data_IF_192562804060
#
_entry.id   IF_192562804060
#
_cell.length_a   1.000
_cell.length_b   1.000
_cell.length_c   1.000
_cell.angle_alpha   90.00
_cell.angle_beta   90.00
_cell.angle_gamma   90.00
#
_symmetry.space_group_name_H-M   'P 1'
#
loop_
_entity.id
_entity.type
_entity.pdbx_description
1 polymer ?
#
# COMPACT_ATOMS: atom_id res chain seq x y z
N UNK A 1 -15.69 -18.60 -0.07
CA UNK A 1 -14.95 -17.62 -0.18
C UNK A 1 -15.06 -16.63 1.35
N UNK A 2 -14.18 -16.44 1.61
CA UNK A 2 -14.23 -14.89 3.27
C UNK A 2 -14.57 -13.69 2.53
N UNK A 3 -15.71 -13.19 2.60
CA UNK A 3 -16.07 -11.96 1.62
C UNK A 3 -14.58 -10.82 2.82
N UNK A 4 -14.05 -10.43 1.99
CA UNK A 4 -12.61 -9.45 2.03
C UNK A 4 -12.99 -7.91 2.35
N UNK A 5 -14.03 -7.53 2.29
CA UNK A 5 -14.45 -6.09 2.46
C UNK A 5 -15.28 -6.29 3.96
N UNK A 6 -15.77 -7.54 4.21
CA UNK A 6 -16.30 -7.48 6.00
C UNK A 6 -15.48 -7.79 6.82
N UNK A 7 -14.11 -8.40 6.26
CA UNK A 7 -12.58 -8.78 6.82
C UNK A 7 -12.16 -7.64 7.41
N UNK A 8 -12.32 -6.79 6.14
CA UNK A 8 -11.35 -5.38 6.50
C UNK A 8 -12.36 -4.65 7.18
N UNK A 9 -13.97 -4.27 7.54
CA UNK A 9 -14.61 -3.82 8.32
C UNK A 9 -14.20 -4.05 9.93
N UNK A 10 -14.35 -5.48 10.06
CA UNK A 10 -14.46 -6.14 11.10
C UNK A 10 -12.90 -5.54 11.83
N UNK A 11 -11.96 -5.81 11.19
CA UNK A 11 -10.43 -5.65 11.57
C UNK A 11 -10.09 -4.04 11.69
N UNK A 12 -11.04 -3.10 11.57
CA UNK A 12 -10.98 -1.88 11.58
C UNK A 12 -10.21 -1.19 10.39
N UNK A 13 -9.77 -2.17 9.42
CA UNK A 13 -9.12 -1.53 8.35
C UNK A 13 -9.32 -1.43 7.12
N UNK A 14 -10.56 -1.03 7.01
CA UNK A 14 -11.67 -0.15 6.25
C UNK A 14 -11.78 1.07 6.20
N UNK A 15 -11.28 1.88 5.45
CA UNK A 15 -11.31 3.41 5.35
C UNK A 15 -12.25 3.87 4.20
N UNK A 16 -11.71 3.90 3.17
CA UNK A 16 -12.57 4.13 2.00
C UNK A 16 -12.61 3.21 0.94
N UNK A 17 -14.05 2.70 0.32
CA UNK A 17 -14.06 2.11 -0.95
C UNK A 17 -14.77 2.14 -2.14
N UNK A 18 -14.69 2.53 -3.13
CA UNK A 18 -15.36 2.59 -4.31
C UNK A 18 -16.67 1.92 -4.68
N UNK A 19 -17.66 2.37 -4.67
CA UNK A 19 -19.08 1.49 -4.56
C UNK A 19 -19.12 0.35 -5.68
N UNK A 20 -19.66 -0.66 -5.43
CA UNK A 20 -19.64 -1.62 -6.21
C UNK A 20 -18.34 -3.06 -6.25
N UNK A 21 -17.54 -2.64 -5.38
CA UNK A 21 -16.24 -3.29 -5.26
C UNK A 21 -16.81 -4.65 -4.22
N UNK A 22 -17.52 -4.41 -3.62
CA UNK A 22 -18.27 -5.45 -3.08
C UNK A 22 -18.90 -6.97 -3.66
N UNK A 23 -19.58 -6.56 -4.34
CA UNK A 23 -20.16 -6.94 -5.76
C UNK A 23 -19.69 -7.84 -6.74
N UNK A 24 -18.30 -7.37 -7.02
CA UNK A 24 -17.30 -7.70 -8.22
C UNK A 24 -16.04 -8.39 -7.13
N UNK A 25 -16.28 -8.16 -6.01
CA UNK A 25 -15.30 -9.27 -4.93
C UNK A 25 -16.11 -11.08 -4.95
N UNK A 26 -17.25 -10.81 -5.28
CA UNK A 26 -18.49 -11.80 -4.97
C UNK A 26 -18.24 -12.72 -6.23
N UNK A 27 -18.31 -11.78 -6.81
CA UNK A 27 -18.60 -12.82 -8.24
C UNK A 27 -17.18 -13.89 -8.72
N UNK A 28 -16.09 -13.45 -8.73
CA UNK A 28 -15.50 -14.69 -8.86
C UNK A 28 -13.93 -13.60 -8.15
N UNK A 29 -13.05 -14.51 -8.16
CA UNK A 29 -11.40 -14.41 -8.18
C UNK A 29 -11.20 -12.87 -8.93
N UNK A 30 -10.27 -12.16 -7.75
CA UNK A 30 -10.05 -10.93 -8.61
C UNK A 30 -8.48 -10.39 -8.18
N UNK A 31 -8.14 -10.07 -9.30
CA UNK A 31 -6.60 -9.71 -8.62
C UNK A 31 -6.64 -8.30 -8.18
N UNK A 32 -6.04 -7.81 -7.07
CA UNK A 32 -5.56 -6.18 -6.61
C UNK A 32 -4.14 -6.02 -5.82
N UNK A 33 -3.55 -5.21 -6.26
CA UNK A 33 -1.98 -4.55 -5.95
C UNK A 33 -2.21 -3.55 -4.91
N UNK A 34 -1.12 -3.76 -4.22
CA UNK A 34 -0.52 -3.07 -3.55
C UNK A 34 0.86 -2.10 -4.15
N UNK A 35 1.33 -0.85 -4.36
CA UNK A 35 2.84 -0.73 -4.19
C UNK A 35 3.63 -0.45 -3.11
N UNK A 36 4.94 -1.09 -2.99
CA UNK A 36 5.79 -0.57 -2.44
C UNK A 36 6.85 0.00 -2.49
N UNK A 37 7.50 1.09 -2.19
CA UNK A 37 8.58 1.98 -3.08
C UNK A 37 9.78 1.43 -1.97
N UNK A 38 11.01 0.57 -3.07
CA UNK A 38 11.95 -0.34 -3.23
C UNK A 38 13.20 0.99 -2.32
N UNK A 39 13.07 1.69 -1.41
CA UNK A 39 13.86 2.96 -1.09
C UNK A 39 14.79 2.53 -0.03
N UNK A 40 14.99 1.08 0.30
CA UNK A 40 15.94 0.09 1.13
C UNK A 40 15.85 -1.47 0.94
N UNK A 41 16.40 -1.81 1.81
CA UNK A 41 16.88 -3.64 1.38
C UNK A 41 15.60 -3.90 2.36
N UNK A 42 14.71 -3.69 3.09
CA UNK A 42 14.17 -4.14 3.71
C UNK A 42 12.89 -3.19 4.05
N UNK A 43 11.64 -4.11 4.26
CA UNK A 43 10.51 -3.00 4.32
C UNK A 43 10.77 -2.60 5.95
N UNK A 44 9.82 -1.90 6.51
CA UNK A 44 9.50 -1.79 8.36
C UNK A 44 8.33 -2.07 8.40
N UNK A 45 7.90 -1.46 9.93
CA UNK A 45 6.96 -1.64 10.67
C UNK A 45 5.39 -1.00 10.12
N UNK A 46 6.19 0.28 9.27
CA UNK A 46 5.11 1.18 8.53
C UNK A 46 4.26 0.21 7.54
N UNK A 47 5.43 -0.51 6.90
CA UNK A 47 4.73 -1.46 5.72
C UNK A 47 3.61 -2.45 5.71
N UNK A 48 3.71 -2.88 7.44
CA UNK A 48 2.73 -3.53 7.46
C UNK A 48 1.25 -4.06 7.28
N UNK A 49 0.61 -2.90 7.36
CA UNK A 49 -0.85 -2.54 7.01
C UNK A 49 -1.05 -2.86 5.95
N UNK A 50 0.43 -2.61 4.41
CA UNK A 50 -0.25 -3.24 3.13
C UNK A 50 0.08 -4.19 2.75
N UNK A 51 0.60 -4.86 3.93
CA UNK A 51 1.15 -6.18 3.51
C UNK A 51 -0.28 -7.37 4.12
N UNK A 52 -0.67 -6.76 5.12
CA UNK A 52 -1.48 -7.19 5.50
C UNK A 52 -2.88 -7.37 4.59
N UNK A 53 -3.08 -5.73 3.68
CA UNK A 53 -3.70 -6.06 3.07
C UNK A 53 -3.78 -7.03 1.94
N UNK A 54 -2.59 -7.68 1.73
CA UNK A 54 -2.55 -8.27 0.70
C UNK A 54 -2.60 -9.67 1.29
N UNK A 55 -2.11 -10.12 2.21
CA UNK A 55 -2.57 -11.39 3.07
C UNK A 55 -3.69 -11.60 3.40
N UNK A 56 -4.59 -10.79 3.79
CA UNK A 56 -6.00 -11.25 3.97
C UNK A 56 -6.68 -11.44 2.50
N UNK A 57 -5.98 -10.50 1.59
CA UNK A 57 -6.80 -10.86 0.49
C UNK A 57 -6.59 -12.12 -0.12
N UNK A 58 -5.59 -12.60 -0.29
CA UNK A 58 -4.95 -14.04 -0.45
C UNK A 58 -6.03 -15.08 -0.01
N UNK A 59 -5.63 -14.73 1.51
CA UNK A 59 -7.11 -15.83 2.28
C UNK A 59 -7.99 -15.48 2.18
N UNK A 60 -8.79 -14.39 1.51
CA UNK A 60 -9.72 -14.49 0.82
C UNK A 60 -9.76 -14.56 -0.47
N UNK A 61 -8.99 -15.73 -0.88
CA UNK A 61 -9.13 -16.81 -2.22
C UNK A 61 -9.04 -15.63 -3.55
N UNK A 62 -8.71 -14.81 -3.13
CA UNK A 62 -8.34 -13.55 -4.34
C UNK A 62 -6.81 -13.32 -4.90
N UNK A 63 -6.12 -12.77 -6.14
CA UNK A 63 -5.26 -12.92 -6.05
C UNK A 63 -4.26 -11.45 -5.89
N UNK A 64 -3.51 -11.07 -5.05
CA UNK A 64 -2.68 -10.31 -4.83
C UNK A 64 -1.32 -10.24 -5.44
N UNK A 65 -1.59 -8.90 -5.88
CA UNK A 65 0.15 -8.22 -6.57
C UNK A 65 1.10 -7.29 -5.90
N UNK A 66 1.75 -7.90 -5.67
CA UNK A 66 3.33 -6.76 -4.68
C UNK A 66 4.01 -5.93 -6.27
N UNK A 67 3.37 -5.21 -5.86
CA UNK A 67 4.27 -3.85 -6.70
C UNK A 67 5.52 -3.10 -6.50
N UNK A 68 6.88 -3.45 -6.82
CA UNK A 68 7.64 -2.80 -6.69
C UNK A 68 7.96 -1.64 -7.22
N UNK A 69 7.52 -0.17 -6.57
CA UNK A 69 7.82 1.13 -7.20
C UNK A 69 9.16 1.19 -7.53
N UNK A 70 9.90 0.77 -8.50
CA UNK A 70 11.35 1.23 -9.48
C UNK A 70 11.49 2.30 -9.78
N UNK A 71 10.46 3.07 -10.50
CA UNK A 71 10.21 4.11 -11.35
C UNK A 71 9.91 5.00 -10.18
N UNK A 72 8.64 4.90 -9.48
CA UNK A 72 7.86 5.76 -8.78
C UNK A 72 8.42 6.19 -7.59
N UNK A 73 9.42 5.36 -7.15
CA UNK A 73 10.57 5.60 -6.05
C UNK A 73 11.40 6.66 -6.54
N UNK A 74 11.53 6.19 -7.70
CA UNK A 74 12.69 7.74 -8.34
C UNK A 74 12.23 8.75 -8.47
N UNK A 75 10.49 8.97 -8.53
CA UNK A 75 9.83 10.57 -8.54
C UNK A 75 9.98 10.94 -7.12
N UNK A 76 9.79 10.23 -6.10
CA UNK A 76 8.92 10.37 -4.97
C UNK A 76 7.70 10.83 -4.73
N UNK A 77 6.78 10.17 -4.00
CA UNK A 77 5.24 10.29 -3.94
C UNK A 77 4.97 11.69 -3.28
N UNK A 78 4.34 13.02 -3.23
CA UNK A 78 3.50 14.25 -2.67
C UNK A 78 2.87 13.52 -1.63
N UNK A 79 2.05 12.76 -1.50
CA UNK A 79 0.72 12.46 -0.20
C UNK A 79 1.43 12.62 0.76
N UNK A 80 3.03 12.52 1.08
CA UNK A 80 3.06 12.19 2.82
C UNK A 80 4.77 12.92 2.97
N UNK A 81 5.76 13.27 2.14
CA UNK A 81 6.68 13.81 2.05
C UNK A 81 7.65 14.43 1.03
N UNK A 82 8.20 15.54 1.43
CA UNK A 82 8.89 16.78 1.05
C UNK A 82 9.95 16.57 0.00
N UNK A 83 10.75 15.71 0.15
CA UNK A 83 12.07 15.59 -0.47
C UNK A 83 12.55 14.47 -1.49
N UNK A 84 12.61 15.12 -2.90
CA UNK A 84 13.27 14.06 -3.91
C UNK A 84 14.46 13.57 -3.68
N UNK A 85 14.05 12.16 -4.19
CA UNK A 85 14.66 10.61 -3.83
C UNK A 85 15.76 10.61 -4.66
N UNK A 86 16.80 10.12 -4.05
CA UNK A 86 18.10 9.77 -5.42
C UNK A 86 17.96 8.74 -6.47
N UNK A 87 18.30 8.46 -7.10
CA UNK A 87 18.15 7.17 -8.51
C UNK A 87 19.12 6.47 -7.67
N UNK A 88 18.10 5.36 -7.28
CA UNK A 88 19.04 3.82 -7.57
C UNK A 88 19.51 3.15 -8.86
N UNK A 89 20.71 2.79 -8.69
CA UNK A 89 21.19 2.19 -9.98
C UNK A 89 20.50 0.87 -10.00
N UNK A 90 20.37 0.41 -11.43
CA UNK A 90 18.98 -0.42 -11.56
C UNK A 90 19.78 -2.27 -10.18
N UNK A 91 20.92 -2.30 -10.63
CA UNK A 91 21.52 -3.46 -9.41
C UNK A 91 20.97 -3.08 -7.96
N UNK A 92 20.87 -1.57 -7.65
CA UNK A 92 20.59 -1.70 -6.24
C UNK A 92 19.20 -2.33 -6.33
N UNK A 93 18.61 -1.53 -7.24
CA UNK A 93 16.79 -1.51 -7.55
C UNK A 93 16.12 -2.76 -7.40
N UNK A 94 16.97 -3.71 -8.06
CA UNK A 94 16.51 -5.26 -8.62
C UNK A 94 17.38 -5.90 -7.02
N UNK A 95 18.72 -5.87 -6.20
CA UNK A 95 18.69 -6.01 -4.85
C UNK A 95 17.68 -6.04 -3.36
N UNK A 96 16.83 -4.67 -3.93
CA UNK A 96 15.97 -4.34 -3.08
C UNK A 96 14.84 -5.03 -3.78
N UNK A 97 14.69 -4.93 -4.68
CA UNK A 97 13.22 -5.93 -5.16
C UNK A 97 13.35 -7.59 -5.01
N UNK A 98 14.27 -8.45 -4.63
CA UNK A 98 14.45 -9.56 -4.09
C UNK A 98 14.59 -9.57 -2.55
N UNK A 99 14.74 -8.88 -1.76
CA UNK A 99 15.01 -8.23 -0.77
C UNK A 99 13.40 -8.34 -0.20
N UNK A 100 12.65 -7.26 -0.84
CA UNK A 100 11.45 -7.38 -0.14
C UNK A 100 10.62 -8.36 -0.55
N UNK A 101 10.90 -8.93 -1.79
CA UNK A 101 10.22 -10.12 -2.19
C UNK A 101 10.57 -11.24 -1.20
N UNK A 102 11.63 -11.91 -1.08
CA UNK A 102 11.70 -12.96 0.62
C UNK A 102 10.79 -12.15 1.86
N UNK A 103 10.45 -11.01 2.13
CA UNK A 103 9.92 -10.53 3.50
C UNK A 103 8.60 -10.57 2.94
N UNK A 104 8.26 -10.24 2.14
CA UNK A 104 6.68 -10.42 1.64
C UNK A 104 6.37 -12.16 1.48
N UNK A 105 7.64 -12.73 1.01
CA UNK A 105 7.01 -14.14 1.23
C UNK A 105 6.68 -15.51 2.24
N UNK A 106 7.20 -14.18 3.49
CA UNK A 106 6.77 -14.78 4.87
C UNK A 106 4.87 -14.67 5.29
N UNK A 107 4.87 -14.12 4.04
CA UNK A 107 2.69 -13.18 4.54
C UNK A 107 2.06 -13.65 3.52
N UNK A 108 2.53 -14.12 1.83
CA UNK A 108 2.09 -14.29 0.43
C UNK A 108 2.54 -15.55 -0.09
N UNK A 109 1.86 -16.17 -0.44
CA UNK A 109 2.38 -17.45 -1.21
C UNK A 109 2.56 -16.92 -2.52
N UNK A 110 3.63 -17.11 -2.95
CA UNK A 110 4.03 -16.82 -4.26
C UNK A 110 4.60 -18.28 -5.17
N UNK A 111 4.62 -19.42 -4.61
CA UNK A 111 4.92 -20.69 -5.33
C UNK A 111 4.12 -21.72 -5.16
N UNK A 112 2.95 -21.94 -4.58
CA UNK A 112 2.14 -22.73 -5.11
C UNK A 112 1.47 -22.78 -6.45
N UNK A 113 0.89 -23.83 -6.71
CA UNK A 113 0.27 -23.96 -8.56
C UNK A 113 -1.02 -23.12 -8.08
N UNK A 114 -1.32 -22.60 -6.95
CA UNK A 114 -2.80 -22.41 -6.79
C UNK A 114 -3.23 -20.77 -7.72
N UNK A 115 -4.29 -21.06 -8.26
CA UNK A 115 -4.58 -19.78 -9.15
C UNK A 115 -4.51 -18.57 -8.39
N UNK A 116 -4.63 -18.46 -7.37
CA UNK A 116 -4.18 -17.11 -6.27
C UNK A 116 -3.44 -17.00 -6.15
N UNK A 117 -2.13 -17.55 -6.57
CA UNK A 117 -0.02 -17.45 -6.16
C UNK A 117 -0.31 -16.32 -6.41
N UNK A 118 0.72 -15.00 -5.40
CA UNK A 118 1.07 -14.34 -5.29
C UNK A 118 2.01 -13.46 -6.61
N UNK A 119 1.58 -12.57 -7.19
CA UNK A 119 3.01 -11.76 -8.41
C UNK A 119 3.85 -10.77 -7.72
N UNK A 120 5.03 -10.75 -8.08
CA UNK A 120 5.58 -9.56 -7.34
C UNK A 120 6.02 -8.87 -9.16
N UNK A 121 5.88 -7.69 -9.22
CA UNK A 121 5.87 -6.76 -10.34
C UNK A 121 6.92 -5.89 -10.21
N UNK A 122 7.61 -5.19 -11.13
CA UNK A 122 7.99 -3.77 -10.59
C UNK A 122 7.99 -2.85 -11.73
N UNK A 123 7.31 -1.75 -11.70
CA UNK A 123 6.98 -0.44 -12.57
C UNK A 123 8.40 0.05 -13.11
N UNK A 124 9.23 -0.13 -12.92
CA UNK A 124 10.81 -0.15 -13.86
C UNK A 124 10.68 -0.49 -15.13
N UNK A 125 10.46 -1.44 -15.13
CA UNK A 125 10.02 -2.87 -16.68
C UNK A 125 9.34 -2.02 -17.45
N UNK A 126 8.12 -1.56 -17.58
CA UNK A 126 7.34 -0.40 -18.41
C UNK A 126 7.95 0.50 -18.11
N UNK A 127 7.81 1.68 -17.26
CA UNK A 127 8.20 2.95 -17.19
C UNK A 127 9.57 3.00 -18.20
N UNK A 128 10.55 2.45 -17.63
CA UNK A 128 12.02 2.77 -18.65
C UNK A 128 11.89 2.91 -20.19
N UNK A 129 11.15 2.41 -20.67
CA UNK A 129 10.77 2.09 -22.09
C UNK A 129 9.76 3.22 -22.28
N UNK A 130 9.52 4.41 -21.41
CA UNK A 130 8.67 5.24 -21.95
C UNK A 130 9.49 6.36 -22.35
N UNK A 131 9.44 7.07 -23.77
CA UNK A 131 9.72 8.18 -23.69
C UNK A 131 9.05 9.38 -23.14
N UNK A 132 10.00 10.31 -22.93
CA UNK A 132 8.86 11.46 -22.49
C UNK A 132 7.82 11.99 -22.90
N UNK A 133 8.08 11.93 -24.63
CA UNK A 133 7.30 12.11 -25.55
C UNK A 133 5.79 11.22 -25.46
N UNK A 134 6.19 10.17 -25.77
CA UNK A 134 5.16 9.09 -25.12
C UNK A 134 4.56 9.06 -24.39
N UNK A 135 4.61 9.25 -23.58
CA UNK A 135 4.19 9.37 -22.04
C UNK A 135 3.23 10.80 -21.90
N UNK A 136 3.43 11.97 -22.45
CA UNK A 136 2.51 13.22 -22.48
C UNK A 136 1.74 12.80 -23.27
N UNK A 137 2.18 12.30 -24.52
CA UNK A 137 1.05 12.04 -25.26
C UNK A 137 -0.39 10.88 -25.38
N UNK A 138 0.42 9.36 -24.47
CA UNK A 138 -0.35 8.58 -23.94
C UNK A 138 -1.18 8.61 -23.24
N UNK A 139 -0.57 8.86 -22.02
CA UNK A 139 -1.32 9.33 -20.79
C UNK A 139 -1.24 10.51 -20.44
N UNK A 140 -0.59 11.65 -20.28
CA UNK A 140 -0.60 12.88 -19.73
C UNK A 140 -2.00 13.50 -20.51
N UNK A 141 -2.19 13.33 -21.83
CA UNK A 141 -3.66 13.96 -22.50
C UNK A 141 -4.94 13.59 -22.11
N UNK A 142 -4.92 12.15 -21.08
CA UNK A 142 -6.29 11.77 -20.56
C UNK A 142 -6.67 12.23 -19.25
N UNK A 143 -5.41 13.37 -18.43
CA UNK A 143 -5.86 13.53 -17.18
C UNK A 143 -5.58 15.23 -17.42
N UNK A 144 -6.65 15.94 -17.25
CA UNK A 144 -6.22 17.33 -17.04
C UNK A 144 -6.01 17.92 -15.54
N UNK A 145 -4.86 19.25 -15.73
CA UNK A 145 -4.36 19.80 -15.20
C UNK A 145 -5.23 20.35 -13.76
N UNK A 146 -6.60 20.79 -14.32
CA UNK A 146 -7.78 21.00 -12.77
C UNK A 146 -8.23 19.37 -12.27
N UNK A 147 -7.77 18.64 -13.03
CA UNK A 147 -8.59 17.28 -12.10
C UNK A 147 -6.90 16.89 -11.24
N UNK A 148 -5.63 17.24 -11.39
CA UNK A 148 -4.59 16.63 -10.88
C UNK A 148 -4.05 17.86 -9.79
N UNK A 149 -4.70 18.68 -9.87
CA UNK A 149 -4.88 20.43 -9.09
C UNK A 149 -6.25 20.11 -7.69
N UNK A 150 -6.88 19.53 -8.02
CA UNK A 150 -8.00 19.14 -7.23
C UNK A 150 -7.57 18.10 -6.38
N UNK A 151 -6.93 16.66 -6.40
CA UNK A 151 -6.35 16.28 -5.63
C UNK A 151 -5.74 16.70 -3.83
N UNK A 152 -6.97 16.23 -2.81
CA UNK A 152 -6.07 16.89 -1.74
C UNK A 152 -4.62 16.61 -1.60
N UNK A 153 -4.12 15.64 -1.81
CA UNK A 153 -2.59 15.65 -1.38
C UNK A 153 -1.39 16.42 -2.55
N UNK A 154 -1.95 17.37 -3.32
CA UNK A 154 -1.88 18.23 -4.36
C UNK A 154 -2.26 19.53 -3.64
N UNK A 155 -3.56 19.84 -3.51
CA UNK A 155 -4.20 21.29 -3.19
C UNK A 155 -3.20 21.71 -1.71
N UNK A 156 -3.23 20.49 -0.69
CA UNK A 156 -2.15 20.81 0.29
C UNK A 156 -1.00 21.73 0.31
N UNK A 157 -0.55 20.59 -0.61
CA UNK A 157 0.57 21.15 -0.61
C UNK A 157 1.08 22.83 -1.45
N UNK A 158 -0.13 23.12 -2.47
CA UNK A 158 -0.09 23.99 -3.27
C UNK A 158 -0.39 25.70 -2.63
N UNK A 159 -1.95 25.30 -1.91
CA UNK A 159 -2.55 26.32 -1.34
C UNK A 159 -2.35 26.29 0.41
N UNK A 160 -1.33 25.47 1.14
CA UNK A 160 -1.33 25.33 3.04
C UNK A 160 -0.30 26.25 2.98
N UNK A 161 0.05 26.06 4.60
CA UNK A 161 1.73 26.64 5.07
C UNK A 161 2.35 26.38 4.62
N UNK A 162 2.30 24.60 3.54
CA UNK A 162 3.61 24.40 3.07
C UNK A 162 3.79 24.96 1.78
N UNK A 163 3.27 25.93 1.43
CA UNK A 163 3.23 26.59 0.15
C UNK A 163 4.22 27.17 -0.28
N UNK A 164 5.45 27.61 0.82
CA UNK A 164 6.74 28.44 0.73
C UNK A 164 7.63 27.09 -0.26
N UNK A 165 7.74 25.91 0.09
CA UNK A 165 8.01 25.17 -0.21
C UNK A 165 7.66 24.70 -2.01
N UNK A 166 6.53 25.19 -2.31
CA UNK A 166 5.91 25.02 -3.31
C UNK A 166 5.86 23.15 -4.01
N UNK A 167 5.62 22.84 -5.38
CA UNK A 167 5.40 21.33 -5.89
C UNK A 167 6.54 21.47 -7.21
N UNK A 168 7.53 20.24 -7.21
CA UNK A 168 7.95 20.00 -8.46
C UNK A 168 7.40 19.54 -9.38
N UNK A 169 7.19 19.72 -11.09
CA UNK A 169 6.51 19.02 -11.86
C UNK A 169 6.73 17.27 -11.51
N UNK A 170 8.18 17.33 -11.38
CA UNK A 170 8.44 15.73 -10.76
C UNK A 170 7.21 15.15 -10.36
N UNK A 171 7.24 15.57 -8.89
CA UNK A 171 6.52 15.35 -7.70
C UNK A 171 4.66 15.85 -8.13
N UNK A 172 4.27 16.45 -9.33
CA UNK A 172 3.20 16.60 -9.46
C UNK A 172 2.44 15.56 -10.30
N UNK A 173 3.94 14.80 -11.24
CA UNK A 173 3.71 13.79 -12.44
C UNK A 173 3.46 12.24 -11.85
N UNK A 174 3.50 12.54 -10.41
CA UNK A 174 3.50 10.49 -9.66
C UNK A 174 1.92 10.61 -9.47
N UNK A 175 1.46 11.08 -9.92
CA UNK A 175 0.00 10.75 -10.08
C UNK A 175 -0.20 9.68 -10.96
N UNK A 176 -0.01 10.60 -11.92
CA UNK A 176 -0.04 9.92 -13.55
C UNK A 176 0.69 8.56 -13.58
N UNK A 177 1.69 8.33 -13.06
CA UNK A 177 2.82 7.36 -13.31
C UNK A 177 2.82 6.13 -12.46
N UNK A 178 1.88 6.49 -11.10
CA UNK A 178 1.24 5.44 -10.54
C UNK A 178 -0.71 5.40 -11.12
N UNK A 179 -1.12 6.15 -11.53
CA UNK A 179 -1.87 5.64 -12.41
C UNK A 179 -1.96 4.89 -13.33
N UNK A 180 -0.98 5.15 -14.71
CA UNK A 180 -0.22 4.17 -15.12
C UNK A 180 -0.01 3.02 -15.21
N UNK A 181 0.38 2.75 -13.92
CA UNK A 181 0.81 1.64 -12.95
C UNK A 181 -0.46 0.20 -12.88
N UNK A 182 -1.89 1.36 -12.17
CA UNK A 182 -3.23 0.06 -12.43
C UNK A 182 -3.48 0.46 -13.80
N UNK A 183 -3.43 1.72 -14.94
CA UNK A 183 -3.86 0.40 -16.53
C UNK A 183 -3.05 -0.47 -16.49
N UNK A 184 -1.39 -0.49 -16.74
CA UNK A 184 -0.76 -1.42 -17.02
C UNK A 184 -0.85 -2.66 -16.46
N UNK A 185 -1.46 -2.74 -15.03
CA UNK A 185 -1.78 -4.11 -14.55
C UNK A 185 -3.08 -4.24 -14.68
N UNK A 186 -3.85 -3.84 -15.16
CA UNK A 186 -5.54 -3.77 -15.66
C UNK A 186 -5.43 -4.45 -17.00
N UNK A 187 -4.33 -4.67 -17.93
CA UNK A 187 -4.20 -5.04 -19.07
C UNK A 187 -3.39 -6.14 -19.05
N UNK A 188 -2.60 -6.04 -18.63
CA UNK A 188 -1.48 -7.29 -18.24
C UNK A 188 -1.71 -8.60 -16.98
N UNK A 189 -2.67 -7.90 -15.68
CA UNK A 189 -2.72 -8.42 -14.80
C UNK A 189 -4.16 -8.95 -14.41
N UNK A 190 -5.01 -8.33 -15.61
CA UNK A 190 -6.67 -8.61 -15.23
C UNK A 190 -6.69 -7.86 -13.67
N UNK A 191 -6.16 -7.22 -13.21
CA UNK A 191 -5.96 -6.13 -12.01
C UNK A 191 -7.04 -5.44 -11.91
N UNK A 192 -8.25 -5.54 -11.32
CA UNK A 192 -9.48 -4.51 -11.60
C UNK A 192 -9.49 -3.54 -9.96
N UNK A 193 -8.86 -4.14 -9.08
CA UNK A 193 -8.59 -3.30 -7.59
C UNK A 193 -7.24 -2.64 -7.34
N UNK A 194 -7.64 -1.64 -7.02
CA UNK A 194 -5.97 -0.92 -6.05
C UNK A 194 -6.07 -0.61 -4.75
N UNK A 195 -4.93 -1.16 -3.59
CA UNK A 195 -5.42 -0.98 -2.68
C UNK A 195 -4.32 -0.31 -2.20
N UNK A 196 -4.76 0.46 -0.87
CA UNK A 196 -3.40 1.16 -0.46
C UNK A 196 -3.86 2.14 1.44
N UNK A 197 -3.00 2.36 1.59
CA UNK A 197 -2.86 3.89 3.01
C UNK A 197 -4.73 4.94 2.25
N UNK A 198 -4.69 5.59 3.34
CA UNK A 198 -5.74 6.55 2.97
C UNK A 198 -4.99 8.07 2.61
N UNK A 199 -4.14 7.98 2.49
CA UNK A 199 -3.05 9.04 1.67
C UNK A 199 -3.22 9.14 0.12
N UNK A 200 -3.17 7.53 -0.51
CA UNK A 200 -3.34 7.12 -1.62
C UNK A 200 -4.56 7.13 -2.21
N UNK A 201 -5.60 7.21 -2.04
CA UNK A 201 -6.74 7.89 -2.49
C UNK A 201 -7.02 8.57 -4.15
N UNK A 202 -6.14 9.60 -3.69
CA UNK A 202 -6.08 10.36 -4.77
C UNK A 202 -5.65 9.94 -6.12
N UNK A 203 -4.36 9.09 -5.87
CA UNK A 203 -3.71 8.65 -6.54
C UNK A 203 -4.21 7.21 -6.98
N UNK A 204 -4.95 6.67 -6.85
CA UNK A 204 -5.65 5.24 -6.64
C UNK A 204 -6.45 5.63 -7.78
N UNK A 205 -7.02 6.80 -7.35
CA UNK A 205 -8.55 7.24 -8.30
C UNK A 205 -7.91 8.00 -9.85
N UNK A 206 -6.83 8.26 -9.88
CA UNK A 206 -6.10 8.93 -11.33
C UNK A 206 -6.14 6.92 -11.52
N UNK A 207 -5.53 6.24 -11.34
CA UNK A 207 -5.84 5.04 -12.02
C UNK A 207 -6.78 4.72 -12.57
N UNK A 208 -7.92 4.48 -12.00
CA UNK A 208 -9.27 4.07 -12.15
C UNK A 208 -9.63 5.35 -13.25
N UNK A 209 -9.32 6.73 -13.21
CA UNK A 209 -10.01 7.42 -14.43
C UNK A 209 -9.15 7.21 -15.65
N UNK A 210 -7.74 6.62 -15.43
CA UNK A 210 -7.11 6.06 -17.19
C UNK A 210 -7.38 4.66 -17.50
N UNK A 211 -7.96 3.62 -16.72
CA UNK A 211 -8.44 2.26 -17.08
C UNK A 211 -9.64 2.80 -17.80
N UNK A 212 -11.01 3.76 -17.03
CA UNK A 212 -12.35 4.40 -17.49
C UNK A 212 -11.84 4.58 -19.28
N UNK A 213 -10.57 5.66 -19.43
CA UNK A 213 -10.53 6.72 -20.69
C UNK A 213 -9.56 5.81 -21.35
N UNK A 214 -8.97 5.19 -21.24
CA UNK A 214 -7.80 4.09 -22.07
C UNK A 214 -8.00 2.82 -22.40
N UNK A 215 -8.60 2.19 -21.07
CA UNK A 215 -8.71 0.89 -20.90
C UNK A 215 -10.40 0.52 -21.55
N UNK A 216 -11.16 1.26 -21.40
CA UNK A 216 -12.47 1.49 -21.88
C UNK A 216 -13.20 -0.04 -20.55
N UNK A 217 -12.49 0.35 -19.18
CA UNK A 217 -12.83 -0.42 -18.55
C UNK A 217 -13.04 -0.06 -16.76
N UNK A 218 -13.61 -0.99 -15.80
CA UNK A 218 -13.54 -0.30 -14.80
C UNK A 218 -12.54 -0.82 -13.79
N UNK A 219 -12.08 -0.10 -13.13
CA UNK A 219 -10.89 -0.28 -12.12
C UNK A 219 -11.84 0.37 -10.45
N UNK A 220 -11.24 -0.55 -9.23
CA UNK A 220 -11.76 0.12 -8.18
C UNK A 220 -10.59 0.28 -6.98
N UNK A 221 -11.03 1.24 -6.03
CA UNK A 221 -10.30 1.44 -4.93
C UNK A 221 -10.59 1.10 -3.42
N UNK A 222 -9.57 0.58 -3.15
CA UNK A 222 -9.75 -0.20 -1.37
C UNK A 222 -8.73 0.97 -0.72
N UNK A 223 -9.12 1.59 0.59
CA UNK A 223 -7.82 2.07 1.21
C UNK A 223 -7.71 2.13 2.65
N UNK A 224 -7.17 1.39 3.51
CA UNK A 224 -6.90 1.19 4.92
C UNK A 224 -6.94 2.72 5.81
N UNK A 225 -7.21 2.85 6.67
CA UNK A 225 -7.02 4.19 7.89
C UNK A 225 -5.45 4.12 7.84
N UNK A 226 -4.91 5.18 8.47
CA UNK A 226 -3.86 5.45 8.72
C UNK A 226 -4.19 5.45 10.07
N UNK A 227 -2.44 4.23 10.70
CA UNK A 227 -2.58 3.90 11.95
C UNK A 227 -2.20 4.65 12.97
N UNK A 228 -2.43 5.22 13.83
CA UNK A 228 -2.20 6.15 14.52
C UNK A 228 -1.93 5.20 16.09
N UNK A 229 -1.37 6.17 16.93
CA UNK A 229 -1.44 5.34 18.04
C UNK A 229 -2.08 6.38 19.20
N UNK A 230 -2.06 5.54 20.10
CA UNK A 230 -3.47 6.60 21.26
C UNK A 230 -2.95 7.61 21.78
N UNK A 231 -1.89 8.11 22.19
CA UNK A 231 -1.03 9.30 22.09
C UNK A 231 -0.92 10.27 21.23
N UNK A 232 -1.28 10.13 19.99
CA UNK A 232 -1.78 10.38 18.72
C UNK A 232 -0.51 10.34 17.99
N UNK A 233 0.83 10.12 17.96
CA UNK A 233 1.95 9.78 17.33
C UNK A 233 1.50 8.67 16.54
N UNK A 234 2.19 8.69 15.16
CA UNK A 234 2.17 7.95 14.10
C UNK A 234 3.22 6.41 14.21
N UNK A 235 1.98 5.38 14.10
CA UNK A 235 2.66 4.14 14.03
C UNK A 235 3.85 4.15 13.10
N UNK A 236 4.35 3.16 14.00
CA UNK A 236 5.69 2.76 12.62
C UNK A 236 7.42 3.38 13.52
N UNK A 237 6.89 4.41 14.12
CA UNK A 237 8.35 5.62 14.39
C UNK A 237 8.48 5.29 15.81
N UNK A 238 9.63 4.61 16.11
CA UNK A 238 10.48 4.75 17.43
C UNK A 238 11.15 6.28 17.50
N UNK A 239 11.87 6.64 18.81
CA UNK A 239 12.95 7.16 19.34
C UNK A 239 13.81 7.12 18.32
N UNK A 240 13.87 5.98 18.40
CA UNK A 240 15.09 4.79 17.29
C UNK A 240 15.17 4.21 16.12
N UNK A 241 14.39 5.54 15.59
CA UNK A 241 13.98 5.26 13.85
C UNK A 241 12.99 4.53 13.75
N UNK A 242 13.33 3.92 12.61
CA UNK A 242 12.88 2.59 11.75
C UNK A 242 12.33 1.69 12.61
N UNK A 243 11.62 0.30 12.35
CA UNK A 243 11.62 -0.80 13.23
C UNK A 243 11.89 -1.46 11.99
N UNK A 244 12.90 -2.25 11.48
CA UNK A 244 12.87 -2.94 10.71
C UNK A 244 12.56 -3.97 10.51
N UNK A 245 12.38 -4.82 9.35
CA UNK A 245 11.44 -6.09 9.16
C UNK A 245 12.83 -7.46 8.88
N UNK A 246 13.83 -6.91 8.62
CA UNK A 246 15.41 -7.48 8.43
C UNK A 246 15.76 -7.85 9.82
N UNK A 247 16.07 -8.72 10.30
CA UNK A 247 16.77 -9.07 11.85
C UNK A 247 17.94 -8.76 11.85
N UNK A 248 19.12 -8.55 10.92
CA UNK A 248 20.36 -7.57 10.49
C UNK A 248 20.00 -5.94 11.12
N UNK A 249 18.78 -5.34 10.88
CA UNK A 249 18.65 -3.82 10.79
C UNK A 249 18.06 -3.44 12.05
N UNK A 250 16.83 -4.60 12.71
CA UNK A 250 16.52 -4.80 13.51
C UNK A 250 16.20 -6.36 14.50
N UNK A 251 17.02 -6.76 15.33
CA UNK A 251 17.15 -7.74 16.20
C UNK A 251 15.70 -8.09 16.50
N UNK A 252 15.24 -9.41 16.56
CA UNK A 252 14.12 -10.21 17.00
C UNK A 252 14.10 -9.36 18.63
N UNK A 253 14.54 -9.61 19.19
CA UNK A 253 14.48 -9.41 21.09
C UNK A 253 13.54 -7.45 20.32
N UNK A 254 14.44 -6.68 19.47
CA UNK A 254 13.99 -5.26 19.18
C UNK A 254 12.37 -5.07 19.24
N UNK A 255 12.33 -6.29 18.04
CA UNK A 255 11.39 -5.95 17.23
C UNK A 255 10.11 -7.00 18.27
N UNK A 256 10.30 -7.81 19.25
CA UNK A 256 9.37 -8.25 19.86
C UNK A 256 9.11 -7.23 21.17
N UNK A 257 10.21 -6.25 21.70
CA UNK A 257 9.79 -5.11 22.53
C UNK A 257 9.07 -4.23 21.98
N UNK A 258 9.33 -3.94 20.87
CA UNK A 258 8.26 -2.88 20.24
C UNK A 258 6.40 -2.83 20.08
N UNK A 259 6.15 -4.31 20.22
CA UNK A 259 4.66 -4.59 20.67
C UNK A 259 4.78 -4.78 21.67
N UNK A 260 5.08 -5.38 22.41
CA UNK A 260 5.04 -5.77 24.08
C UNK A 260 4.83 -4.57 24.73
N UNK A 261 5.18 -3.20 24.17
CA UNK A 261 5.47 -1.86 24.87
C UNK A 261 4.34 -1.32 24.23
N UNK A 262 3.59 -1.96 23.76
CA UNK A 262 1.99 -1.28 23.38
C UNK A 262 1.30 -0.58 24.34
N UNK A 263 0.35 -0.17 24.13
CA UNK A 263 -0.35 0.65 24.87
C UNK A 263 -1.97 -0.35 25.01
N UNK A 264 -2.40 -0.25 26.19
CA UNK A 264 -3.71 -1.67 26.19
C UNK A 264 -4.21 -1.32 25.42
N UNK A 265 -4.54 0.10 24.76
CA UNK A 265 -5.92 0.70 24.01
C UNK A 265 -5.26 0.46 22.47
N UNK A 266 -4.00 0.54 22.46
CA UNK A 266 -3.53 0.33 20.69
C UNK A 266 -3.08 -1.33 20.64
N UNK A 267 -2.87 -1.92 21.48
CA UNK A 267 -2.92 -3.50 21.73
C UNK A 267 -4.32 -4.10 21.12
N UNK A 268 -5.36 -3.70 21.50
CA UNK A 268 -6.73 -4.28 21.37
C UNK A 268 -6.52 -3.97 19.55
N UNK A 269 -6.78 -2.75 19.17
CA UNK A 269 -6.89 -3.22 17.93
C UNK A 269 -5.27 -3.35 17.24
N UNK A 270 -4.34 -3.50 17.48
CA UNK A 270 -3.07 -4.31 16.92
C UNK A 270 -3.03 -5.88 16.54
N UNK A 271 -3.98 -5.99 17.47
CA UNK A 271 -4.45 -7.38 17.26
C UNK A 271 -4.93 -8.20 16.26
N UNK A 272 -5.96 -7.12 16.10
CA UNK A 272 -6.51 -7.38 14.55
C UNK A 272 -6.66 -7.31 13.63
N UNK A 273 -5.20 -5.94 13.69
CA UNK A 273 -4.81 -5.80 12.20
C UNK A 273 -3.41 -6.68 12.07
N UNK A 274 -2.81 -6.41 12.68
CA UNK A 274 -1.33 -7.42 12.81
C UNK A 274 -1.17 -9.12 12.47
N UNK A 275 -2.49 -9.22 13.12
CA UNK A 275 -2.69 -11.39 12.82
C UNK A 275 -3.31 -11.85 12.32
N UNK A 276 -3.41 -13.36 12.18
CA UNK A 276 -4.49 -13.77 11.45
C UNK A 276 -5.11 -14.96 11.85
N UNK A 277 -5.51 -14.66 13.69
CA UNK A 277 -6.30 -14.94 14.47
C UNK A 277 -7.50 -14.67 13.91
N UNK A 278 -8.89 -15.29 14.20
CA UNK A 278 -10.05 -15.13 14.15
C UNK A 278 -10.34 -14.59 15.03
N UNK A 279 -11.66 -14.20 14.79
CA UNK A 279 -12.69 -12.97 15.71
C UNK A 279 -12.88 -13.54 16.68
N UNK A 280 -13.35 -14.64 16.90
CA UNK A 280 -13.54 -15.44 18.40
C UNK A 280 -12.35 -15.47 19.01
N UNK A 281 -11.42 -15.94 18.86
CA UNK A 281 -9.60 -15.86 19.77
C UNK A 281 -9.78 -14.67 19.82
N UNK A 282 -9.33 -13.59 19.27
CA UNK A 282 -9.40 -12.33 19.34
C UNK A 282 -10.08 -11.35 20.51
N UNK A 283 -11.55 -11.44 20.40
CA UNK A 283 -12.58 -11.37 21.20
C UNK A 283 -12.57 -12.09 22.63
N UNK A 284 -11.70 -13.80 22.62
CA UNK A 284 -11.93 -14.04 23.83
C UNK A 284 -9.94 -13.28 24.61
N UNK A 285 -9.16 -13.04 23.67
CA UNK A 285 -7.76 -12.39 24.27
C UNK A 285 -8.24 -11.29 24.85
N UNK A 286 -8.65 -10.09 24.23
CA UNK A 286 -9.49 -8.91 24.56
C UNK A 286 -9.93 -9.00 26.12
N UNK A 287 -10.77 -9.86 26.10
CA UNK A 287 -11.98 -10.14 27.41
C UNK A 287 -10.83 -10.62 28.54
N UNK A 288 -10.19 -11.54 28.10
CA UNK A 288 -8.82 -12.05 29.18
C UNK A 288 -8.01 -11.18 29.84
N UNK A 289 -7.89 -10.02 28.97
CA UNK A 289 -6.56 -8.92 28.77
C UNK A 289 -7.61 -7.71 29.55
N UNK A 290 -8.55 -7.04 29.27
CA UNK A 290 -9.77 -6.19 30.08
C UNK A 290 -10.20 -7.01 31.52
N UNK A 291 -10.22 -8.42 31.80
CA UNK A 291 -10.31 -8.85 33.22
C UNK A 291 -8.98 -8.48 33.91
N UNK A 292 -7.54 -8.92 33.21
CA UNK A 292 -6.32 -9.10 34.35
C UNK A 292 -5.37 -8.38 33.36
N UNK A 293 -5.62 -6.87 33.09
CA UNK A 293 -4.71 -6.15 32.57
C UNK A 293 -3.19 -6.43 32.91
N UNK A 294 -2.91 -6.26 34.19
CA UNK A 294 -1.95 -6.35 34.88
C UNK A 294 -1.05 -7.55 34.64
N UNK A 295 -1.45 -8.69 33.64
CA UNK A 295 -0.97 -10.56 33.61
C UNK A 295 -0.67 -10.10 31.63
N UNK A 296 -0.28 -8.65 31.19
CA UNK A 296 0.30 -8.49 29.79
C UNK A 296 1.65 -8.57 30.00
#
# INVERSE_FOLDING_TARGET
>A
MKNFVEELKWRGMLHQSMPGVEEHLSEAMRSAYVGFDPTADSLHIGNLVPIMLLAHYQRCGHKPVALVGGATGMIGDPSGKSSERNLLDEKTLRHNQESIKKQLSHFLDFESSDANAAVLVNNYDWMKEFSFLEFIRDVGKHITVNYMMAKDSVKSRISGESANDGMSFTEFTYQLVQGYDFLHLYKENDCTIQMGGSDQWGNITTGTELIRRIGDGKGFAITCPLITKSDGSKFGKSEGGNVWLDAKRTSPYKFYQYWLNSSDEDAEKYIKIFTFLDENEINAIVNDHNEAPHLR
#
